data_IF_377232502313
#
_entry.id   IF_377232502313
#
_cell.length_a   1.000
_cell.length_b   1.000
_cell.length_c   1.000
_cell.angle_alpha   90.00
_cell.angle_beta   90.00
_cell.angle_gamma   90.00
#
_symmetry.space_group_name_H-M   'P 1'
#
loop_
_entity.id
_entity.type
_entity.pdbx_description
1 polymer ?
#
# COMPACT_ATOMS: atom_id res chain seq x y z
N UNK A 1 13.08 0.90 -10.68
CA UNK A 1 12.22 -0.01 -10.40
C UNK A 1 11.59 0.48 -9.34
N UNK A 2 10.55 1.22 -9.50
CA UNK A 2 9.75 1.13 -8.37
C UNK A 2 9.13 0.15 -7.60
N UNK A 3 9.91 -0.28 -6.19
CA UNK A 3 9.42 -1.45 -5.36
C UNK A 3 8.02 -1.55 -5.29
N UNK A 4 7.13 -0.92 -5.07
CA UNK A 4 5.47 -0.61 -5.30
C UNK A 4 4.70 -0.20 -6.96
N UNK A 5 4.05 -0.67 -7.53
CA UNK A 5 3.81 -0.10 -8.47
C UNK A 5 2.12 0.38 -7.64
N UNK A 6 1.77 0.67 -6.31
CA UNK A 6 0.56 1.29 -5.93
C UNK A 6 0.34 2.14 -4.75
N UNK A 7 2.53 2.36 -5.02
CA UNK A 7 2.61 3.56 -3.69
C UNK A 7 2.22 3.29 -2.55
N UNK A 8 2.25 1.98 -2.31
CA UNK A 8 2.17 0.81 -0.61
C UNK A 8 4.07 0.88 0.17
N UNK A 9 5.02 1.35 -0.34
CA UNK A 9 6.23 1.12 0.02
C UNK A 9 7.34 2.33 -0.43
N UNK A 10 7.21 2.92 0.84
CA UNK A 10 8.30 4.04 0.67
C UNK A 10 10.07 2.93 0.89
N UNK A 11 11.04 4.27 0.34
CA UNK A 11 12.27 4.01 1.21
C UNK A 11 12.95 5.15 1.78
N UNK A 12 13.69 5.10 2.42
CA UNK A 12 14.08 5.90 3.41
C UNK A 12 15.24 5.68 3.75
N UNK A 13 16.01 6.48 3.97
CA UNK A 13 17.56 6.55 4.77
C UNK A 13 17.50 7.06 5.76
N UNK A 14 17.89 5.70 6.94
CA UNK A 14 17.88 5.73 8.29
C UNK A 14 18.92 6.88 8.79
N UNK A 15 19.71 7.50 8.07
CA UNK A 15 20.59 8.44 8.91
C UNK A 15 19.74 9.56 8.97
N UNK A 16 19.08 9.93 7.93
CA UNK A 16 18.37 11.51 7.66
C UNK A 16 16.75 11.46 7.95
N UNK A 17 16.38 10.51 8.32
CA UNK A 17 14.87 9.86 8.12
C UNK A 17 13.86 10.43 7.02
N UNK A 18 14.87 10.59 5.56
CA UNK A 18 14.60 11.39 4.30
C UNK A 18 14.17 10.49 3.69
N UNK A 19 12.94 10.21 2.65
CA UNK A 19 12.85 10.09 0.89
C UNK A 19 13.81 9.52 0.35
N UNK A 20 14.18 8.25 0.04
CA UNK A 20 15.52 8.30 -0.66
C UNK A 20 14.97 8.31 -1.75
N UNK A 21 15.10 9.50 -2.45
CA UNK A 21 14.51 9.82 -4.46
C UNK A 21 15.13 9.22 -5.17
N UNK A 22 14.72 8.08 -5.57
CA UNK A 22 15.62 6.86 -6.04
C UNK A 22 15.95 7.35 -8.09
N UNK A 23 14.77 8.80 -8.23
CA UNK A 23 15.20 9.15 -10.15
C UNK A 23 16.23 10.17 -10.20
N UNK A 24 16.52 10.65 -8.38
CA UNK A 24 17.49 11.42 -8.92
C UNK A 24 19.12 11.59 -8.49
N UNK A 25 19.13 10.04 -8.29
CA UNK A 25 20.51 9.29 -7.81
C UNK A 25 21.33 9.97 -9.19
N UNK A 26 22.54 10.73 -8.92
CA UNK A 26 23.73 10.70 -9.64
C UNK A 26 24.58 9.54 -10.16
N UNK A 27 24.58 9.21 -11.30
CA UNK A 27 24.91 8.40 -12.00
C UNK A 27 26.38 7.92 -12.12
N UNK A 28 27.37 9.31 -11.62
CA UNK A 28 28.63 9.55 -11.65
C UNK A 28 29.19 9.31 -10.86
N UNK A 29 28.37 9.02 -9.79
CA UNK A 29 29.15 8.62 -8.29
C UNK A 29 28.29 7.35 -7.81
N UNK A 30 29.41 6.52 -7.22
CA UNK A 30 28.82 5.11 -6.49
C UNK A 30 28.48 5.77 -4.98
N UNK A 31 26.62 5.69 -4.34
CA UNK A 31 26.17 6.25 -3.87
C UNK A 31 26.19 5.37 -3.00
N UNK A 32 27.10 5.03 -1.64
CA UNK A 32 26.73 3.56 -0.57
C UNK A 32 26.06 4.80 0.32
N UNK A 33 24.47 4.04 0.37
CA UNK A 33 23.71 4.37 1.49
C UNK A 33 23.88 3.07 2.73
N UNK A 34 23.87 3.34 4.07
CA UNK A 34 24.90 2.50 4.44
C UNK A 34 23.78 1.70 5.56
N UNK A 35 22.47 2.10 5.57
CA UNK A 35 21.23 2.03 5.94
C UNK A 35 20.07 2.76 4.96
N UNK A 36 19.26 1.31 4.40
CA UNK A 36 17.69 1.92 4.39
C UNK A 36 16.99 0.93 4.57
N UNK A 37 15.84 1.91 4.84
CA UNK A 37 14.31 0.98 5.76
C UNK A 37 13.18 0.86 4.59
N UNK A 38 12.59 -0.23 4.51
CA UNK A 38 11.62 0.04 3.46
C UNK A 38 10.09 0.03 4.66
N UNK A 39 9.47 1.02 4.72
CA UNK A 39 8.32 1.40 5.34
C UNK A 39 7.21 0.76 3.98
N UNK A 40 6.38 -0.11 4.77
CA UNK A 40 5.05 -0.89 4.08
C UNK A 40 4.28 -0.35 4.63
N UNK A 41 2.90 0.16 4.31
CA UNK A 41 1.33 0.21 4.79
C UNK A 41 1.52 -1.46 5.83
N UNK A 42 0.74 -1.17 6.84
CA UNK A 42 0.56 -1.77 7.75
C UNK A 42 -0.25 -2.32 8.55
N UNK A 43 -1.47 -1.59 7.88
CA UNK A 43 -2.85 -1.15 8.02
C UNK A 43 -3.03 -0.54 9.31
N UNK A 44 -1.98 0.17 9.96
CA UNK A 44 -2.08 1.29 11.06
C UNK A 44 -2.09 0.06 12.30
N UNK A 45 -1.42 -0.86 12.40
CA UNK A 45 -1.60 -2.36 13.09
C UNK A 45 -1.44 -1.55 14.57
N UNK A 46 -0.95 -0.79 15.08
CA UNK A 46 -0.89 -0.21 16.31
C UNK A 46 -1.89 0.97 16.69
N UNK A 47 -3.07 1.21 15.99
CA UNK A 47 -3.63 2.13 16.40
C UNK A 47 -5.28 1.31 16.63
N UNK A 48 -5.47 1.53 17.81
CA UNK A 48 -6.98 0.99 18.18
C UNK A 48 -8.65 1.77 17.09
N UNK A 49 -8.08 2.40 16.94
CA UNK A 49 -9.06 3.36 15.50
C UNK A 49 -8.66 2.80 14.19
N UNK A 50 -8.31 2.07 13.92
CA UNK A 50 -7.57 1.05 12.58
C UNK A 50 -7.28 1.64 11.31
N UNK A 51 -7.14 1.38 10.33
CA UNK A 51 -6.82 2.83 9.12
C UNK A 51 -7.13 3.60 9.12
N UNK A 52 -6.08 4.34 9.29
CA UNK A 52 -6.44 5.96 9.29
C UNK A 52 -6.69 6.39 7.47
N UNK A 53 -6.78 6.18 6.77
CA UNK A 53 -6.59 6.04 5.42
C UNK A 53 -8.02 5.92 5.07
N UNK A 54 -8.89 4.96 5.72
CA UNK A 54 -10.65 4.57 5.26
C UNK A 54 -11.06 5.63 6.27
N UNK A 55 -10.47 5.84 7.68
CA UNK A 55 -11.65 7.31 8.71
C UNK A 55 -11.63 8.51 7.92
N UNK A 56 -10.35 9.01 7.07
CA UNK A 56 -10.10 10.81 6.97
C UNK A 56 -10.64 10.23 5.60
N UNK A 57 -10.93 9.17 4.47
CA UNK A 57 -11.30 9.64 3.23
C UNK A 57 -12.66 10.36 3.17
N UNK A 58 -12.48 11.45 2.60
CA UNK A 58 -14.09 11.93 2.73
C UNK A 58 -14.93 11.71 1.48
N UNK A 59 -14.49 11.07 0.56
CA UNK A 59 -15.07 10.17 -0.77
C UNK A 59 -15.66 8.78 -0.39
N UNK A 60 -15.18 8.32 0.83
CA UNK A 60 -14.80 6.79 1.69
C UNK A 60 -14.68 5.90 -0.04
N UNK A 61 -13.38 6.14 0.00
CA UNK A 61 -12.71 5.48 -1.89
C UNK A 61 -12.18 4.27 -1.04
N UNK A 62 -11.70 4.04 0.35
CA UNK A 62 -11.05 2.78 0.22
C UNK A 62 -11.86 1.86 1.41
N UNK A 63 -11.97 0.55 1.41
CA UNK A 63 -12.64 -0.57 2.20
C UNK A 63 -11.34 -1.52 2.53
N UNK A 64 -11.07 -2.30 3.54
CA UNK A 64 -10.74 -3.74 3.79
C UNK A 64 -11.61 -4.49 3.15
N UNK A 65 -10.94 -5.22 2.59
CA UNK A 65 -11.65 -6.75 2.02
C UNK A 65 -11.12 -8.09 2.68
N UNK A 66 -12.01 -8.62 2.99
CA UNK A 66 -11.11 -10.28 4.07
C UNK A 66 -11.59 -11.13 3.11
N UNK A 67 -10.66 -12.39 3.21
CA UNK A 67 -10.90 -13.82 2.48
C UNK A 67 -12.81 -13.93 2.45
N UNK A 68 -13.31 -13.41 3.61
CA UNK A 68 -15.01 -14.38 3.62
C UNK A 68 -15.67 -13.15 2.38
N UNK A 69 -15.48 -11.76 2.51
CA UNK A 69 -15.89 -10.90 1.22
C UNK A 69 -15.37 -11.60 -0.25
N UNK A 70 -14.40 -11.44 -0.16
CA UNK A 70 -13.79 -12.08 -1.36
C UNK A 70 -14.38 -13.29 -1.46
N UNK A 71 -14.66 -14.10 -0.88
CA UNK A 71 -15.23 -15.23 -1.16
C UNK A 71 -17.16 -15.27 -1.29
N UNK A 72 -17.68 -14.58 -0.59
CA UNK A 72 -19.17 -14.06 -1.03
C UNK A 72 -19.12 -13.41 -2.35
N UNK A 73 -18.05 -12.19 -2.43
CA UNK A 73 -18.19 -11.66 -3.56
C UNK A 73 -18.11 -12.95 -5.35
N UNK A 74 -17.42 -13.32 -5.08
CA UNK A 74 -17.36 -14.45 -5.98
C UNK A 74 -18.39 -15.58 -6.34
N UNK A 75 -18.92 -15.79 -5.08
CA UNK A 75 -20.42 -16.73 -4.70
C UNK A 75 -21.45 -15.59 -5.29
N UNK A 76 -21.41 -14.59 -5.24
CA UNK A 76 -22.45 -13.66 -5.85
C UNK A 76 -22.58 -13.20 -7.33
N UNK A 77 -21.42 -12.90 -7.76
CA UNK A 77 -21.01 -12.91 -9.02
C UNK A 77 -21.46 -14.28 -9.87
N UNK A 78 -21.47 -15.32 -9.51
CA UNK A 78 -21.50 -16.48 -10.03
C UNK A 78 -23.09 -16.57 -10.07
N UNK A 79 -23.97 -16.77 -9.05
CA UNK A 79 -25.40 -16.85 -8.85
C UNK A 79 -26.00 -15.46 -10.02
N UNK A 80 -25.35 -14.40 -10.10
CA UNK A 80 -25.87 -13.50 -10.40
C UNK A 80 -26.21 -13.67 -11.97
N UNK A 81 -25.21 -14.24 -12.69
CA UNK A 81 -24.80 -14.55 -14.31
C UNK A 81 -26.45 -15.49 -14.41
N UNK A 82 -26.44 -16.04 -13.50
CA UNK A 82 -27.85 -17.39 -14.10
C UNK A 82 -29.44 -16.49 -13.65
N UNK A 83 -29.45 -15.32 -12.98
CA UNK A 83 -30.56 -14.40 -12.90
C UNK A 83 -30.63 -13.21 -13.60
N UNK A 84 -29.41 -12.98 -14.47
CA UNK A 84 -29.88 -12.13 -15.62
C UNK A 84 -30.69 -12.42 -16.72
N UNK A 85 -30.90 -14.03 -17.16
CA UNK A 85 -31.64 -14.13 -17.78
C UNK A 85 -33.33 -14.04 -17.59
#
# INVERSE_FOLDING_TARGET
MLACPFGAINLNDTEKGKLINLENIPTDKLFCIEKMVANKCDLCSNSDEGPACIRVCPTSAFRIVTEEDLSQSIKNKRKNTILKF
#
